data_IF_437431681864
#
_entry.id   IF_437431681864
#
_cell.length_a   1.000
_cell.length_b   1.000
_cell.length_c   1.000
_cell.angle_alpha   90.00
_cell.angle_beta   90.00
_cell.angle_gamma   90.00
#
_symmetry.space_group_name_H-M   'P 1'
#
loop_
_entity.id
_entity.type
_entity.pdbx_description
1 polymer ?
#
# COMPACT_ATOMS: atom_id res chain seq x y z
N UNK A 1 0.77 8.42 10.14
CA UNK A 1 1.83 8.50 10.04
C UNK A 1 2.76 9.36 8.98
N UNK A 2 3.58 10.29 9.19
CA UNK A 2 4.01 10.96 8.28
C UNK A 2 5.70 10.17 8.03
N UNK A 3 6.45 9.65 6.94
CA UNK A 3 7.70 9.34 6.65
C UNK A 3 8.66 10.82 7.20
N UNK A 4 8.40 11.51 6.83
CA UNK A 4 9.19 12.57 6.42
C UNK A 4 8.85 13.56 7.78
N UNK A 5 8.09 13.18 8.96
CA UNK A 5 7.89 13.82 10.34
C UNK A 5 8.73 13.96 10.91
N UNK A 6 9.60 14.67 11.56
CA UNK A 6 10.71 14.47 12.75
C UNK A 6 10.37 12.99 13.67
N UNK A 7 9.22 13.30 14.04
CA UNK A 7 8.93 11.94 14.89
C UNK A 7 9.39 10.66 14.27
N UNK A 8 9.16 10.44 12.62
CA UNK A 8 9.78 9.07 12.44
C UNK A 8 11.02 8.90 12.27
N UNK A 9 11.81 10.49 11.78
CA UNK A 9 13.35 10.33 11.67
C UNK A 9 13.59 9.61 13.34
N UNK A 10 13.36 10.26 14.15
CA UNK A 10 14.09 10.30 15.96
C UNK A 10 13.69 8.76 16.26
N UNK A 11 12.19 8.50 16.21
CA UNK A 11 12.08 7.17 16.73
C UNK A 11 11.61 5.98 16.29
N UNK A 12 12.41 5.99 14.68
CA UNK A 12 12.52 4.59 13.73
C UNK A 12 13.46 4.02 14.69
N UNK A 13 14.79 5.05 14.82
CA UNK A 13 16.01 4.49 14.99
C UNK A 13 15.57 3.52 16.28
N UNK A 14 15.12 4.15 17.10
CA UNK A 14 15.26 4.02 18.66
C UNK A 14 14.15 2.50 18.49
N UNK A 15 13.19 2.71 17.36
CA UNK A 15 12.52 0.93 17.39
C UNK A 15 13.26 0.54 16.78
N UNK A 16 14.02 0.25 16.07
CA UNK A 16 14.87 -0.89 15.22
C UNK A 16 15.92 -1.12 16.05
N UNK A 17 16.46 -0.04 17.00
CA UNK A 17 17.56 -0.69 18.25
C UNK A 17 16.45 -1.71 18.73
N UNK A 18 15.31 -1.24 19.46
CA UNK A 18 14.55 -2.06 20.69
C UNK A 18 14.08 -3.42 19.89
N UNK A 19 13.98 -3.56 18.66
CA UNK A 19 13.56 -4.89 17.78
C UNK A 19 14.72 -5.38 17.48
N UNK A 20 15.86 -5.42 17.35
CA UNK A 20 17.35 -6.21 17.53
C UNK A 20 17.60 -6.54 18.85
N UNK A 21 17.53 -5.90 20.02
CA UNK A 21 17.76 -6.51 20.96
C UNK A 21 16.58 -7.23 22.03
N UNK A 22 15.31 -7.11 21.41
CA UNK A 22 14.55 -8.49 21.95
C UNK A 22 14.70 -9.75 21.62
N UNK A 23 14.47 -10.43 22.36
CA UNK A 23 14.62 -11.65 22.16
C UNK A 23 13.32 -12.04 20.59
N UNK A 24 13.40 -12.91 19.98
CA UNK A 24 12.59 -12.98 19.05
C UNK A 24 11.09 -13.30 19.43
N UNK A 25 10.24 -14.22 20.36
CA UNK A 25 9.81 -14.00 20.63
C UNK A 25 8.70 -13.27 21.05
N UNK A 26 9.17 -12.01 21.38
CA UNK A 26 8.59 -10.65 22.09
C UNK A 26 8.53 -9.34 20.49
N UNK A 27 9.42 -9.88 19.40
CA UNK A 27 9.55 -9.05 18.08
C UNK A 27 8.25 -8.85 17.54
N UNK A 28 7.13 -9.89 17.73
CA UNK A 28 6.31 -9.64 17.15
C UNK A 28 5.14 -8.55 17.63
N UNK A 29 4.95 -8.63 18.94
CA UNK A 29 4.60 -8.20 19.89
C UNK A 29 5.06 -7.06 20.01
N UNK A 30 5.93 -6.23 19.95
CA UNK A 30 6.86 -5.38 19.73
C UNK A 30 6.54 -4.05 18.39
N UNK A 31 6.43 -4.77 17.43
CA UNK A 31 6.01 -4.65 16.09
C UNK A 31 4.37 -4.37 16.21
N UNK A 32 3.49 -5.13 16.84
CA UNK A 32 2.26 -4.76 16.76
C UNK A 32 1.91 -3.45 17.48
N UNK A 33 2.29 -3.38 18.46
CA UNK A 33 2.30 -2.69 19.47
C UNK A 33 2.73 -1.09 18.96
N UNK A 34 3.84 -1.12 18.19
CA UNK A 34 4.79 0.00 17.57
C UNK A 34 4.10 0.48 16.46
N UNK A 35 3.17 -0.63 15.44
CA UNK A 35 2.52 -0.48 14.21
C UNK A 35 1.17 0.42 14.49
N UNK A 36 0.22 -0.13 16.19
CA UNK A 36 -0.84 0.88 16.35
C UNK A 36 -0.85 1.94 17.39
N UNK A 37 0.72 2.02 17.79
CA UNK A 37 1.02 3.54 18.79
C UNK A 37 1.30 4.46 17.14
N UNK A 38 2.15 4.09 16.14
CA UNK A 38 2.00 5.43 15.12
C UNK A 38 1.03 5.34 14.25
N UNK A 39 -0.18 4.81 14.32
CA UNK A 39 -1.34 4.37 13.71
C UNK A 39 -2.52 5.55 14.15
N UNK A 40 -2.44 5.61 15.53
CA UNK A 40 -3.31 5.70 16.32
C UNK A 40 -2.94 7.25 17.27
N UNK A 41 -1.88 7.75 16.90
CA UNK A 41 -0.75 9.12 17.12
C UNK A 41 -1.45 10.10 16.05
N UNK A 42 -2.05 9.44 14.63
CA UNK A 42 -2.11 10.17 13.72
C UNK A 42 -3.55 10.58 13.72
N UNK A 43 -4.50 9.33 14.24
CA UNK A 43 -6.10 9.44 14.59
C UNK A 43 -6.51 8.80 15.28
N UNK A 44 -7.36 8.97 16.64
CA UNK A 44 -7.81 7.85 17.36
C UNK A 44 -8.73 6.54 17.21
N UNK A 45 -9.56 7.92 16.10
CA UNK A 45 -10.98 6.55 15.90
C UNK A 45 -10.25 6.06 14.57
N UNK A 46 -9.44 6.26 14.00
CA UNK A 46 -8.82 5.34 13.07
C UNK A 46 -8.29 4.07 13.47
N UNK A 47 -7.42 3.84 14.56
CA UNK A 47 -6.97 2.82 15.47
C UNK A 47 -8.08 1.79 15.79
N UNK A 48 -9.27 2.57 16.20
CA UNK A 48 -10.23 1.26 16.05
C UNK A 48 -11.10 0.92 14.88
N UNK A 49 -11.11 1.70 13.67
CA UNK A 49 -11.50 1.33 12.55
C UNK A 49 -10.57 -0.09 12.04
N UNK A 50 -9.08 0.41 12.12
CA UNK A 50 -7.99 -0.71 11.77
C UNK A 50 -8.51 -2.13 12.30
N UNK A 51 -8.35 -1.78 14.07
CA UNK A 51 -8.69 -3.21 14.91
C UNK A 51 -10.43 -3.97 14.10
N UNK A 52 -11.50 -3.07 14.07
CA UNK A 52 -13.01 -3.57 13.58
C UNK A 52 -12.80 -4.50 12.42
N UNK A 53 -11.62 -3.96 11.38
CA UNK A 53 -11.49 -4.28 9.70
C UNK A 53 -10.50 -5.48 10.32
N UNK A 54 -9.73 -5.78 10.78
CA UNK A 54 -8.51 -6.58 11.75
C UNK A 54 -9.45 -7.61 11.98
N UNK A 55 -10.28 -7.61 12.96
CA UNK A 55 -10.67 -8.98 13.34
C UNK A 55 -12.11 -9.24 12.78
N UNK A 56 -13.07 -8.30 12.44
CA UNK A 56 -13.83 -8.85 10.93
C UNK A 56 -13.33 -9.81 9.81
N UNK A 57 -11.93 -9.07 9.04
CA UNK A 57 -11.26 -9.93 8.18
C UNK A 57 -10.70 -11.18 8.50
N UNK A 58 -10.32 -11.44 10.04
CA UNK A 58 -9.41 -12.84 10.34
C UNK A 58 -10.61 -13.39 11.13
N UNK A 59 -12.14 -13.27 11.41
CA UNK A 59 -12.89 -13.94 11.66
C UNK A 59 -13.63 -14.69 10.06
N UNK A 60 -13.20 -13.64 9.18
CA UNK A 60 -14.07 -14.22 7.75
C UNK A 60 -13.58 -15.12 7.09
N UNK A 61 -11.73 -14.52 7.27
CA UNK A 61 -10.88 -15.90 7.34
C UNK A 61 -10.89 -17.16 7.42
N UNK A 62 -11.02 -17.16 8.88
CA UNK A 62 -11.20 -18.66 9.35
C UNK A 62 -12.51 -19.75 8.88
N UNK A 63 -13.86 -18.36 8.82
CA UNK A 63 -14.99 -19.12 8.52
C UNK A 63 -14.80 -19.55 7.61
N UNK A 64 -14.46 -19.23 6.50
CA UNK A 64 -14.38 -19.70 5.29
C UNK A 64 -13.50 -20.52 4.76
N UNK A 65 -12.21 -20.81 5.86
CA UNK A 65 -11.80 -22.21 5.90
C UNK A 65 -12.46 -23.35 6.18
N UNK A 66 -12.79 -23.20 6.97
CA UNK A 66 -13.85 -24.35 8.08
C UNK A 66 -14.93 -24.73 7.17
N UNK A 67 -15.45 -24.09 5.70
CA UNK A 67 -16.09 -24.14 5.15
C UNK A 67 -17.66 -24.31 4.81
N UNK A 68 -18.15 -23.13 5.99
CA UNK A 68 -19.28 -23.16 6.29
C UNK A 68 -19.89 -21.66 5.89
N UNK A 69 -20.92 -21.67 4.79
CA UNK A 69 -21.25 -20.56 3.92
C UNK A 69 -19.75 -19.59 3.21
N UNK A 70 -19.08 -20.43 2.82
CA UNK A 70 -17.90 -19.40 2.46
C UNK A 70 -18.23 -18.47 1.63
N UNK A 71 -19.32 -18.46 0.63
CA UNK A 71 -19.49 -17.61 -0.11
C UNK A 71 -20.41 -16.18 0.40
N UNK A 72 -21.01 -16.72 1.74
CA UNK A 72 -21.70 -15.61 2.39
C UNK A 72 -20.65 -14.90 3.10
N UNK A 73 -19.90 -14.98 3.70
CA UNK A 73 -18.47 -14.89 4.59
C UNK A 73 -17.79 -14.19 3.48
N UNK A 74 -17.67 -13.97 2.25
CA UNK A 74 -16.99 -13.50 0.99
C UNK A 74 -17.64 -12.08 0.56
N UNK A 75 -19.14 -12.25 0.46
CA UNK A 75 -19.79 -11.44 0.05
C UNK A 75 -20.23 -10.39 1.12
N UNK A 76 -20.07 -10.53 2.20
CA UNK A 76 -19.92 -9.64 3.63
C UNK A 76 -18.83 -9.13 3.85
N UNK A 77 -17.78 -9.48 3.98
CA UNK A 77 -16.56 -8.93 4.01
C UNK A 77 -16.25 -7.72 3.37
N UNK A 78 -16.26 -8.72 1.40
CA UNK A 78 -15.65 -7.35 0.25
C UNK A 78 -16.82 -6.51 0.45
N UNK A 79 -18.10 -6.38 0.81
CA UNK A 79 -19.45 -5.63 1.16
C UNK A 79 -18.80 -4.43 2.32
N UNK A 80 -18.44 -5.21 3.56
CA UNK A 80 -18.13 -4.17 4.73
C UNK A 80 -16.88 -3.11 4.32
N UNK A 81 -15.67 -3.83 3.71
CA UNK A 81 -14.42 -3.50 3.57
C UNK A 81 -14.69 -2.16 2.08
N UNK A 82 -15.48 -2.23 1.50
CA UNK A 82 -16.01 -1.57 0.12
C UNK A 82 -16.75 -0.33 0.78
N UNK A 83 -17.84 -0.61 1.69
CA UNK A 83 -18.69 0.29 2.21
C UNK A 83 -18.12 1.19 3.30
N UNK A 84 -17.08 0.73 3.96
CA UNK A 84 -16.25 1.24 4.82
C UNK A 84 -15.32 2.56 3.81
N UNK A 85 -15.00 1.86 3.21
CA UNK A 85 -14.22 2.64 1.98
C UNK A 85 -14.70 3.61 1.79
N UNK A 86 -15.74 3.68 0.91
CA UNK A 86 -16.63 4.38 0.29
C UNK A 86 -17.09 5.37 0.99
N UNK A 87 -17.44 5.14 2.63
CA UNK A 87 -18.11 5.51 4.02
C UNK A 87 -17.32 6.82 4.25
N UNK A 88 -16.03 6.50 4.10
CA UNK A 88 -15.26 7.30 5.17
C UNK A 88 -14.01 7.83 4.03
N UNK A 89 -14.00 7.76 2.71
CA UNK A 89 -12.84 7.98 1.99
C UNK A 89 -13.24 9.30 1.30
N UNK A 90 -14.84 9.47 1.33
CA UNK A 90 -15.27 10.73 0.66
C UNK A 90 -15.56 11.87 2.17
N UNK A 91 -15.68 11.52 3.20
CA UNK A 91 -15.60 12.11 4.41
C UNK A 91 -15.04 12.77 5.08
N UNK A 92 -14.51 11.95 6.02
CA UNK A 92 -12.71 11.98 6.94
C UNK A 92 -11.82 11.17 6.01
N UNK A 93 -11.24 10.40 5.42
CA UNK A 93 -10.39 9.82 5.11
C UNK A 93 -9.25 9.16 6.15
N UNK A 94 -9.44 7.88 6.67
CA UNK A 94 -7.88 7.55 7.95
C UNK A 94 -7.23 7.40 6.86
N UNK A 95 -5.95 8.06 7.29
CA UNK A 95 -4.82 7.43 6.68
C UNK A 95 -4.56 5.96 5.94
N UNK A 96 -4.25 5.57 5.27
CA UNK A 96 -3.80 4.34 5.19
C UNK A 96 -5.06 3.30 4.51
N UNK A 97 -6.46 3.84 4.51
CA UNK A 97 -7.85 3.36 4.74
C UNK A 97 -7.65 2.14 3.25
N UNK A 98 -7.30 2.72 2.28
CA UNK A 98 -7.36 2.14 0.93
C UNK A 98 -6.01 1.04 0.85
N UNK A 99 -5.41 1.06 1.50
CA UNK A 99 -4.43 0.24 1.37
C UNK A 99 -4.51 -1.24 2.08
N UNK A 100 -4.56 -1.12 3.46
CA UNK A 100 -5.19 -2.17 4.21
C UNK A 100 -6.22 -2.46 3.69
N UNK A 101 -7.66 -1.82 3.35
CA UNK A 101 -8.43 -2.45 2.73
C UNK A 101 -8.05 -3.47 1.85
N UNK A 102 -7.60 -2.78 0.99
CA UNK A 102 -6.89 -3.87 -0.61
C UNK A 102 -6.40 -5.01 0.25
N UNK A 103 -5.72 -4.84 1.27
CA UNK A 103 -4.38 -5.96 1.47
C UNK A 103 -5.77 -7.24 2.37
N UNK A 104 -6.62 -7.01 2.94
CA UNK A 104 -7.43 -7.63 3.71
C UNK A 104 -8.37 -8.21 2.78
N UNK A 105 -8.71 -7.50 1.73
CA UNK A 105 -9.65 -8.09 0.88
C UNK A 105 -9.21 -9.34 0.21
N UNK A 106 -7.67 -9.03 -0.46
CA UNK A 106 -6.98 -9.71 -1.06
C UNK A 106 -6.78 -11.22 -0.23
N UNK A 107 -6.26 -11.07 0.90
CA UNK A 107 -6.22 -12.34 2.00
C UNK A 107 -7.97 -12.75 1.98
N UNK A 108 -8.49 -12.36 2.39
CA UNK A 108 -10.47 -12.98 2.31
C UNK A 108 -10.46 -13.87 1.10
N UNK A 109 -9.95 -13.36 0.03
CA UNK A 109 -10.41 -14.00 -1.24
C UNK A 109 -9.68 -15.19 -1.48
N UNK A 110 -8.34 -14.52 -1.49
CA UNK A 110 -6.61 -16.26 -1.76
C UNK A 110 -7.39 -17.28 -0.98
N UNK A 111 -8.32 -16.58 0.72
CA UNK A 111 -8.71 -17.84 1.39
C UNK A 111 -9.77 -18.31 1.21
N UNK A 112 -10.48 -18.08 0.21
CA UNK A 112 -11.76 -18.26 -0.17
C UNK A 112 -11.91 -19.34 -1.88
N UNK A 113 -10.79 -18.81 -2.43
CA UNK A 113 -9.89 -19.24 -3.31
C UNK A 113 -8.93 -20.75 -3.45
N UNK A 114 -8.84 -20.84 -2.22
CA UNK A 114 -8.06 -22.07 -1.57
C UNK A 114 -6.17 -21.72 -1.29
N UNK A 115 -5.62 -20.42 -1.97
CA UNK A 115 -4.33 -20.33 -2.74
C UNK A 115 -3.22 -20.12 -1.49
N UNK A 116 -4.31 -19.56 -0.14
CA UNK A 116 -3.78 -20.08 1.26
C UNK A 116 -4.48 -20.25 1.83
N UNK A 117 -3.78 -20.95 3.50
CA UNK A 117 -4.56 -21.10 4.98
C UNK A 117 -5.21 -20.40 5.50
N UNK A 118 -6.12 -19.85 5.94
CA UNK A 118 -6.69 -18.92 7.08
C UNK A 118 -5.46 -18.94 7.77
N UNK A 119 -4.74 -17.85 8.59
CA UNK A 119 -3.95 -17.09 9.74
C UNK A 119 -4.91 -17.82 11.01
N UNK A 120 -4.18 -18.82 11.47
CA UNK A 120 -4.68 -19.21 12.76
C UNK A 120 -4.07 -18.07 14.58
N UNK A 121 -3.19 -17.35 14.06
CA UNK A 121 -2.55 -16.64 15.15
C UNK A 121 -3.21 -15.34 15.33
N UNK A 122 -3.97 -14.65 15.74
CA UNK A 122 -4.62 -13.03 15.58
C UNK A 122 -3.61 -12.33 16.17
N UNK A 123 -2.61 -12.50 16.32
CA UNK A 123 -1.40 -11.65 16.48
C UNK A 123 -0.33 -11.41 15.20
N UNK A 124 -0.50 -12.54 14.73
CA UNK A 124 0.62 -12.82 13.12
C UNK A 124 -0.44 -11.80 12.52
N UNK A 125 -1.54 -12.35 11.95
CA UNK A 125 -2.89 -11.71 11.23
C UNK A 125 -3.01 -10.28 11.85
N UNK A 126 -3.23 -9.51 12.37
CA UNK A 126 -3.49 -8.09 12.90
C UNK A 126 -1.66 -7.16 12.79
N UNK A 127 -0.60 -7.93 13.09
CA UNK A 127 0.37 -7.24 12.56
C UNK A 127 0.53 -7.56 11.13
N UNK A 128 0.05 -8.35 10.12
CA UNK A 128 0.43 -8.05 8.76
C UNK A 128 -0.59 -6.87 8.24
N UNK A 129 -1.65 -6.51 8.96
CA UNK A 129 -2.33 -5.88 8.69
C UNK A 129 -2.17 -4.33 8.74
N UNK A 130 -1.16 -4.17 9.96
CA UNK A 130 -1.06 -2.97 10.82
C UNK A 130 0.26 -2.49 10.80
N UNK A 131 1.09 -3.16 9.94
CA UNK A 131 2.84 -3.57 9.96
C UNK A 131 3.01 -2.18 9.39
N UNK A 132 3.36 -1.10 10.13
CA UNK A 132 3.83 0.25 10.24
C UNK A 132 4.49 1.02 8.78
N UNK A 133 5.87 -0.24 8.86
CA UNK A 133 6.33 0.38 7.07
C UNK A 133 5.59 0.22 6.04
N UNK A 134 4.34 -0.83 6.27
CA UNK A 134 3.79 -0.69 5.34
C UNK A 134 2.46 -0.02 4.93
N UNK A 135 1.72 0.01 5.90
CA UNK A 135 0.10 0.81 6.27
C UNK A 135 0.08 1.63 5.32
N UNK A 136 0.75 2.81 5.44
CA UNK A 136 0.55 4.33 5.31
C UNK A 136 0.57 4.67 3.81
N UNK A 137 1.78 4.15 3.04
CA UNK A 137 2.07 4.09 1.59
C UNK A 137 3.34 3.16 1.09
N UNK A 138 3.16 1.99 1.75
CA UNK A 138 3.91 1.05 1.41
C UNK A 138 3.21 0.10 -0.06
N UNK A 139 3.77 -0.84 -0.38
CA UNK A 139 3.40 -1.83 -1.75
C UNK A 139 2.21 -2.40 -0.77
N UNK A 140 0.99 -3.26 -1.43
CA UNK A 140 -0.52 -3.92 -1.32
C UNK A 140 0.00 -4.86 -0.85
N UNK A 141 0.39 -5.27 0.36
CA UNK A 141 1.38 -6.65 0.47
C UNK A 141 0.16 -8.02 0.35
N UNK A 142 0.82 -9.16 -0.30
CA UNK A 142 0.02 -10.45 -0.24
C UNK A 142 0.32 -11.10 1.05
N UNK A 143 -0.48 -11.77 1.88
CA UNK A 143 -0.70 -12.61 2.79
C UNK A 143 0.66 -13.80 2.37
N UNK A 144 0.72 -14.18 1.25
CA UNK A 144 1.66 -15.39 0.77
C UNK A 144 3.06 -14.80 0.85
N UNK A 145 3.53 -13.09 0.83
CA UNK A 145 4.80 -12.77 1.01
C UNK A 145 4.99 -12.36 2.13
N UNK A 146 4.29 -11.56 2.67
CA UNK A 146 4.70 -10.85 3.96
C UNK A 146 4.42 -11.71 5.18
N UNK A 147 3.33 -12.38 5.39
CA UNK A 147 2.68 -12.90 7.08
C UNK A 147 3.52 -14.03 6.73
N UNK A 148 4.19 -14.91 6.37
CA UNK A 148 5.19 -15.64 6.00
C UNK A 148 6.47 -15.04 6.96
N UNK A 149 6.68 -14.22 6.21
CA UNK A 149 8.49 -13.65 6.80
C UNK A 149 8.03 -12.50 8.08
N UNK A 150 7.28 -12.18 8.46
CA UNK A 150 6.93 -11.72 10.31
C UNK A 150 6.74 -13.07 11.04
N UNK A 151 6.58 -14.13 10.79
CA UNK A 151 6.51 -15.06 11.66
C UNK A 151 8.25 -15.98 11.47
N UNK A 152 8.64 -15.77 11.05
CA UNK A 152 10.18 -15.93 10.70
C UNK A 152 10.98 -15.40 11.35
N UNK A 153 12.32 -16.01 12.08
CA UNK A 153 13.39 -15.37 12.77
C UNK A 153 14.06 -14.55 11.89
N UNK A 154 14.60 -13.59 12.48
CA UNK A 154 15.47 -12.83 11.29
C UNK A 154 16.87 -12.41 12.24
N UNK A 155 18.31 -12.50 11.30
CA UNK A 155 18.83 -12.10 11.81
C UNK A 155 19.22 -11.02 11.32
N UNK A 156 20.05 -10.02 12.43
CA UNK A 156 20.87 -8.65 12.06
C UNK A 156 22.00 -8.94 10.97
N UNK A 157 21.81 -8.35 9.99
CA UNK A 157 22.45 -8.37 8.77
C UNK A 157 23.40 -6.67 8.17
N UNK A 158 24.46 -6.76 8.43
CA UNK A 158 25.20 -5.60 7.71
C UNK A 158 24.26 -4.90 6.75
N UNK A 159 24.38 -5.96 5.67
CA UNK A 159 23.98 -5.61 4.59
C UNK A 159 22.79 -5.40 4.32
N UNK A 160 21.12 -5.83 5.35
CA UNK A 160 20.17 -5.32 5.18
C UNK A 160 20.18 -3.95 5.83
N UNK A 161 21.26 -3.22 7.04
CA UNK A 161 21.25 -2.50 7.30
C UNK A 161 21.49 -1.20 6.52
N UNK A 162 22.54 -1.42 5.83
CA UNK A 162 23.11 -0.68 4.67
C UNK A 162 22.34 -0.02 3.63
N UNK A 163 21.63 -1.55 2.72
CA UNK A 163 20.78 -1.52 1.75
C UNK A 163 19.34 -0.64 1.96
N UNK A 164 19.00 -0.98 3.58
CA UNK A 164 17.44 0.13 4.13
C UNK A 164 17.76 1.01 4.21
N UNK A 165 19.25 1.58 4.93
CA UNK A 165 19.41 3.06 4.89
C UNK A 165 19.73 3.31 3.91
N UNK A 166 19.95 2.94 2.56
CA UNK A 166 20.20 3.80 1.27
C UNK A 166 19.06 3.77 0.97
N UNK A 167 18.04 2.75 0.93
CA UNK A 167 16.87 3.00 0.29
C UNK A 167 15.98 4.28 1.18
N UNK A 168 15.82 4.55 2.54
CA UNK A 168 15.18 5.31 2.91
C UNK A 168 16.25 6.83 2.62
N UNK A 169 17.31 7.07 2.87
CA UNK A 169 17.82 8.10 1.89
C UNK A 169 17.45 8.42 0.41
N UNK A 170 17.18 7.46 -0.48
CA UNK A 170 16.98 7.94 -1.31
C UNK A 170 15.66 8.08 -1.75
N UNK A 171 14.66 7.61 -0.49
CA UNK A 171 13.18 7.90 -0.74
C UNK A 171 13.23 9.12 0.15
N UNK A 172 13.76 9.75 0.99
CA UNK A 172 13.75 10.80 1.25
C UNK A 172 14.46 12.31 0.19
N UNK A 173 15.26 12.24 -0.78
CA UNK A 173 15.72 12.73 -1.55
C UNK A 173 14.89 12.65 -2.54
N UNK A 174 13.75 11.79 -3.01
CA UNK A 174 12.83 11.73 -3.97
C UNK A 174 11.55 12.79 -3.61
N UNK A 175 11.13 12.45 -1.53
CA UNK A 175 10.30 13.30 -1.72
C UNK A 175 10.41 14.53 -1.45
N UNK A 176 11.86 14.84 -0.28
CA UNK A 176 12.17 16.18 0.17
C UNK A 176 12.64 17.08 -0.88
N UNK A 177 13.43 16.57 -1.69
CA UNK A 177 14.36 17.57 -2.40
C UNK A 177 13.91 17.60 -3.84
N UNK A 178 13.21 16.24 -4.81
CA UNK A 178 12.78 16.49 -5.95
C UNK A 178 11.36 16.72 -6.02
N UNK A 179 10.52 15.92 -5.56
CA UNK A 179 8.97 16.02 -5.48
C UNK A 179 8.26 17.03 -4.88
N UNK A 180 8.76 17.70 -3.56
CA UNK A 180 8.10 18.74 -2.95
C UNK A 180 8.94 19.97 -3.54
N UNK A 181 9.71 20.13 -4.44
CA UNK A 181 10.41 21.27 -4.65
C UNK A 181 9.99 21.43 -6.03
N UNK A 182 9.65 20.63 -6.73
CA UNK A 182 8.46 20.75 -7.84
C UNK A 182 7.51 21.08 -8.22
N UNK A 183 6.85 20.36 -6.68
CA UNK A 183 5.44 20.90 -5.99
C UNK A 183 5.30 22.36 -5.95
N UNK A 184 6.08 22.89 -6.00
CA UNK A 184 5.88 24.36 -6.30
C UNK A 184 5.59 25.11 -6.79
N UNK A 185 6.41 24.65 -8.26
CA UNK A 185 6.49 24.90 -9.77
C UNK A 185 5.02 24.83 -10.31
N UNK A 186 4.61 23.09 -10.21
CA UNK A 186 3.66 22.84 -10.70
C UNK A 186 2.51 23.36 -9.67
N UNK A 187 1.97 23.49 -8.81
CA UNK A 187 0.78 24.10 -7.97
C UNK A 187 0.54 25.42 -8.51
N UNK A 188 2.11 26.26 -8.94
CA UNK A 188 1.49 27.54 -9.38
C UNK A 188 0.91 27.61 -10.55
N UNK A 189 1.76 26.86 -11.54
CA UNK A 189 0.98 26.64 -13.20
C UNK A 189 -0.08 26.13 -13.13
N UNK A 190 -0.46 25.11 -12.23
CA UNK A 190 -2.33 24.72 -12.30
C UNK A 190 -2.92 25.59 -12.03
N UNK A 191 -2.55 26.19 -11.07
CA UNK A 191 -3.66 27.27 -10.18
C UNK A 191 -3.55 28.30 -11.10
N UNK A 192 -3.48 28.43 -12.08
CA UNK A 192 -3.32 29.51 -12.80
C UNK A 192 -2.77 29.25 -14.66
N UNK A 193 -3.04 28.34 -14.80
CA UNK A 193 -2.88 27.93 -16.57
C UNK A 193 -2.61 28.73 -17.51
N UNK A 194 -3.56 30.04 -17.78
CA UNK A 194 -3.55 30.75 -18.04
C UNK A 194 -2.38 32.27 -18.54
N UNK A 195 -1.61 32.21 -16.98
CA UNK A 195 -0.75 33.30 -17.09
C UNK A 195 0.49 32.42 -17.31
N UNK A 196 0.47 31.47 -16.99
CA UNK A 196 2.25 30.41 -17.55
C UNK A 196 2.49 30.16 -18.99
N UNK A 197 1.69 30.52 -20.07
CA UNK A 197 1.87 30.77 -21.36
C UNK A 197 2.12 28.80 -21.73
N UNK A 198 2.58 29.19 -22.98
CA UNK A 198 2.65 27.77 -23.57
C UNK A 198 4.08 26.63 -22.73
N UNK A 199 5.36 27.27 -22.86
CA UNK A 199 5.99 26.47 -22.16
C UNK A 199 6.23 27.04 -20.92
N UNK A 200 5.88 27.42 -19.88
CA UNK A 200 5.23 27.17 -19.03
C UNK A 200 4.44 25.86 -18.66
N UNK A 201 3.01 25.95 -19.34
CA UNK A 201 2.41 24.53 -19.16
C UNK A 201 3.28 23.27 -19.71
N UNK A 202 3.85 23.53 -20.62
CA UNK A 202 4.44 22.19 -21.13
C UNK A 202 5.67 21.71 -19.73
N UNK A 203 6.37 22.75 -19.14
CA UNK A 203 7.12 22.48 -17.86
C UNK A 203 6.33 21.67 -16.97
N UNK A 204 5.48 22.69 -16.53
CA UNK A 204 4.87 21.99 -15.35
C UNK A 204 4.05 20.34 -15.89
N UNK A 205 3.52 20.41 -17.12
CA UNK A 205 3.43 18.89 -17.24
C UNK A 205 4.24 17.80 -17.02
N UNK A 206 5.53 18.10 -17.43
CA UNK A 206 6.70 17.56 -17.31
C UNK A 206 7.28 17.60 -15.75
N UNK A 207 7.40 18.49 -15.17
CA UNK A 207 7.44 18.69 -13.50
C UNK A 207 6.85 17.77 -12.94
N UNK A 208 5.25 18.06 -13.06
CA UNK A 208 4.11 17.21 -12.46
C UNK A 208 4.20 15.41 -12.71
N UNK A 209 4.79 14.86 -13.73
CA UNK A 209 4.67 13.62 -13.97
C UNK A 209 6.35 13.54 -12.97
N UNK A 210 7.80 14.05 -13.01
CA UNK A 210 8.57 13.87 -11.82
C UNK A 210 7.96 13.84 -11.27
N UNK A 211 7.43 14.58 -10.09
CA UNK A 211 6.96 15.22 -8.62
C UNK A 211 6.48 13.77 -8.39
N UNK A 212 5.26 13.22 -8.84
CA UNK A 212 3.60 12.36 -9.03
C UNK A 212 4.55 11.63 -8.46
N UNK A 213 5.59 10.69 -9.37
CA UNK A 213 6.71 9.36 -9.28
C UNK A 213 7.83 9.59 -8.04
N UNK A 214 8.07 10.84 -7.96
CA UNK A 214 9.32 10.81 -6.94
C UNK A 214 8.45 11.07 -5.31
N UNK A 215 7.42 11.54 -5.21
CA UNK A 215 6.29 11.31 -4.30
C UNK A 215 5.98 10.45 -3.72
N UNK A 216 5.45 9.68 -4.44
CA UNK A 216 5.07 8.21 -4.11
C UNK A 216 6.34 6.84 -4.29
N UNK A 217 7.14 7.21 -5.14
CA UNK A 217 8.18 6.37 -5.21
C UNK A 217 9.25 6.67 -3.84
N UNK A 218 9.18 7.69 -3.30
CA UNK A 218 9.96 8.45 -2.62
C UNK A 218 9.38 7.87 -0.82
N UNK A 219 8.30 7.64 -0.66
CA UNK A 219 7.41 6.84 0.05
C UNK A 219 7.91 5.60 0.39
N UNK A 220 7.39 4.76 -1.09
CA UNK A 220 7.87 3.30 -1.14
C UNK A 220 8.85 3.06 -0.56
N UNK A 221 10.41 3.84 -1.27
CA UNK A 221 11.24 3.40 -1.01
C UNK A 221 11.63 3.47 0.55
N UNK A 222 11.06 4.77 1.34
CA UNK A 222 10.99 4.91 2.93
C UNK A 222 10.43 3.51 3.59
N UNK A 223 9.58 3.34 3.07
CA UNK A 223 8.39 1.87 3.90
C UNK A 223 9.79 0.23 3.35
N UNK A 224 10.09 0.54 2.59
CA UNK A 224 10.97 -0.63 1.83
C UNK A 224 12.18 -0.40 2.67
N UNK A 225 12.89 0.63 2.64
CA UNK A 225 13.93 0.46 3.47
C UNK A 225 13.46 0.25 5.40
N UNK A 226 13.07 0.94 5.37
CA UNK A 226 12.21 0.07 7.19
C UNK A 226 12.23 -0.91 7.53
N UNK A 227 11.48 -1.99 6.48
CA UNK A 227 11.58 -2.95 6.64
C UNK A 227 12.47 -3.77 6.79
N UNK A 228 13.14 -3.27 5.68
CA UNK A 228 14.74 -4.29 5.20
C UNK A 228 15.69 -4.42 6.08
N UNK A 229 16.00 -3.13 6.84
CA UNK A 229 16.46 -3.30 8.19
C UNK A 229 16.21 -3.56 9.26
N UNK A 230 14.60 -4.20 9.45
CA UNK A 230 13.92 -5.37 10.18
C UNK A 230 14.51 -7.16 9.97
N UNK A 231 14.99 -7.15 8.64
CA UNK A 231 15.04 -8.08 8.18
C UNK A 231 13.63 -8.97 6.88
N UNK A 232 12.94 -7.97 7.30
CA UNK A 232 11.53 -8.20 6.17
C UNK A 232 11.69 -7.71 4.80
N UNK A 233 11.48 -8.15 3.79
CA UNK A 233 11.22 -7.72 1.94
C UNK A 233 9.92 -7.41 1.77
N UNK A 234 9.49 -5.63 1.73
CA UNK A 234 8.56 -5.28 0.84
C UNK A 234 8.23 -5.48 -0.73
N UNK A 235 7.40 -5.70 -1.39
CA UNK A 235 7.26 -5.94 -2.96
C UNK A 235 7.84 -4.41 -3.19
N UNK A 236 7.63 -4.27 -4.95
CA UNK A 236 8.39 -2.96 -5.20
C UNK A 236 7.05 -2.88 -5.93
N UNK A 237 7.33 -1.29 -6.19
CA UNK A 237 6.00 -0.33 -6.77
C UNK A 237 6.50 0.03 -7.98
N UNK A 238 7.39 0.48 -8.07
CA UNK A 238 8.23 0.99 -8.84
C UNK A 238 9.16 0.62 -9.86
N UNK A 239 9.40 0.02 -10.94
CA UNK A 239 10.81 -0.22 -11.52
C UNK A 239 10.81 0.26 -12.99
N UNK A 240 11.25 2.06 -12.51
CA UNK A 240 11.91 2.67 -13.84
C UNK A 240 10.52 3.02 -14.71
N UNK A 241 9.49 3.26 -14.42
CA UNK A 241 8.62 3.44 -14.79
C UNK A 241 8.38 4.44 -16.33
N UNK A 242 9.30 5.41 -16.50
CA UNK A 242 9.34 6.82 -17.74
C UNK A 242 10.39 5.49 -18.73
N UNK A 243 11.17 4.48 -18.34
CA UNK A 243 11.97 4.07 -19.80
C UNK A 243 10.95 2.84 -20.02
N UNK A 244 9.54 2.83 -19.95
CA UNK A 244 8.62 1.71 -20.54
C UNK A 244 8.58 2.33 -21.92
N UNK A 245 8.85 0.85 -22.63
CA UNK A 245 8.65 1.11 -24.33
C UNK A 245 7.07 0.91 -25.00
N UNK A 246 6.07 0.67 -23.45
CA UNK A 246 4.78 0.66 -24.35
C UNK A 246 3.87 1.23 -23.02
N UNK A 247 2.66 1.45 -23.41
CA UNK A 247 1.85 1.97 -22.20
C UNK A 247 1.47 0.32 -21.11
N UNK A 248 1.64 -1.02 -21.47
CA UNK A 248 1.73 -2.05 -21.33
C UNK A 248 2.96 -2.48 -20.34
N UNK A 249 3.83 -1.59 -20.81
CA UNK A 249 5.27 -2.29 -20.26
C UNK A 249 5.49 -1.23 -19.09
N UNK A 250 4.83 -0.02 -19.40
CA UNK A 250 4.46 0.71 -18.32
C UNK A 250 3.44 0.81 -16.93
N UNK A 251 2.63 0.10 -17.22
CA UNK A 251 1.99 -0.60 -15.82
C UNK A 251 2.19 -1.48 -15.21
N UNK A 252 3.34 -2.34 -15.98
CA UNK A 252 4.17 -3.26 -15.17
C UNK A 252 5.09 -2.86 -14.49
N UNK A 253 5.47 -1.44 -14.62
CA UNK A 253 6.29 -0.99 -13.91
C UNK A 253 6.28 0.46 -12.85
N UNK A 254 4.43 0.99 -13.03
CA UNK A 254 4.04 1.65 -11.85
C UNK A 254 2.94 0.96 -11.22
N UNK A 255 2.99 0.82 -9.70
CA UNK A 255 2.21 0.84 -8.89
C UNK A 255 2.01 -0.62 -8.87
N UNK A 256 2.80 -1.32 -9.06
CA UNK A 256 3.25 -2.67 -9.46
C UNK A 256 2.31 -3.62 -8.48
N UNK A 257 1.95 -2.87 -7.02
CA UNK A 257 1.58 -3.90 -6.40
C UNK A 257 -0.62 -3.80 -6.35
N UNK A 258 -0.31 -2.30 -6.42
CA UNK A 258 -1.85 -1.71 -7.13
C UNK A 258 -1.88 -2.57 -8.49
N UNK A 259 -1.63 -2.78 -9.19
CA UNK A 259 -1.83 -2.78 -10.82
C UNK A 259 -1.99 -4.72 -10.77
N UNK A 260 -1.46 -5.28 -10.04
CA UNK A 260 -1.24 -6.58 -9.72
C UNK A 260 -2.88 -6.89 -8.68
N UNK A 261 -3.41 -6.34 -8.02
CA UNK A 261 -4.34 -6.44 -7.09
C UNK A 261 -5.25 -6.33 -8.32
N UNK A 262 -5.45 -5.34 -9.19
CA UNK A 262 -6.63 -5.28 -10.19
C UNK A 262 -6.63 -6.65 -11.14
N UNK A 263 -5.68 -6.79 -11.34
CA UNK A 263 -5.35 -7.90 -12.32
C UNK A 263 -6.09 -9.11 -11.78
N UNK A 264 -5.43 -9.12 -10.88
CA UNK A 264 -5.87 -10.48 -10.11
C UNK A 264 -7.04 -10.62 -9.60
N UNK A 265 -7.92 -9.69 -8.95
CA UNK A 265 -9.22 -9.50 -8.17
C UNK A 265 -10.16 -8.78 -9.15
N UNK A 266 -9.73 -8.28 -10.01
CA UNK A 266 -10.89 -7.53 -10.98
C UNK A 266 -10.37 -8.47 -12.17
N UNK A 267 -9.68 -8.10 -13.40
CA UNK A 267 -9.69 -8.10 -14.85
C UNK A 267 -9.29 -9.49 -15.17
N UNK A 268 -8.86 -10.73 -14.13
CA UNK A 268 -8.55 -12.29 -14.24
C UNK A 268 -10.29 -12.40 -14.48
N UNK A 269 -11.03 -12.46 -13.20
CA UNK A 269 -12.30 -12.59 -12.50
C UNK A 269 -13.28 -12.36 -14.28
N UNK A 270 -12.99 -11.62 -14.17
CA UNK A 270 -13.99 -10.59 -15.57
C UNK A 270 -13.86 -11.73 -16.99
N UNK A 271 -12.24 -12.39 -16.99
CA UNK A 271 -12.23 -13.15 -18.30
C UNK A 271 -11.00 -12.88 -18.64
N UNK A 272 -10.67 -11.41 -18.26
CA UNK A 272 -9.10 -11.59 -18.34
C UNK A 272 -9.11 -10.80 -20.25
N UNK A 273 -8.31 -11.35 -21.10
CA UNK A 273 -7.95 -11.21 -22.62
C UNK A 273 -8.40 -12.37 -23.43
N UNK A 274 -9.28 -13.23 -22.92
CA UNK A 274 -9.68 -14.56 -23.34
C UNK A 274 -10.94 -14.86 -24.22
N UNK A 275 -11.32 -13.99 -23.71
CA UNK A 275 -12.77 -13.55 -24.59
C UNK A 275 -13.24 -13.05 -25.58
N UNK A 276 -11.58 -12.59 -26.41
CA UNK A 276 -11.91 -11.76 -27.50
C UNK A 276 -11.76 -10.06 -27.40
N UNK A 277 -11.32 -9.25 -28.11
CA UNK A 277 -10.75 -8.16 -28.07
C UNK A 277 -11.81 -7.30 -27.23
N UNK A 278 -13.45 -7.56 -28.01
CA UNK A 278 -14.49 -6.19 -27.30
C UNK A 278 -14.34 -6.42 -25.66
N UNK A 279 -14.08 -8.02 -25.13
CA UNK A 279 -14.17 -7.77 -23.71
C UNK A 279 -13.17 -7.73 -22.90
N UNK A 280 -12.44 -7.64 -23.97
CA UNK A 280 -10.84 -6.77 -23.54
C UNK A 280 -10.97 -5.78 -23.09
N UNK A 281 -11.66 -5.09 -23.54
CA UNK A 281 -10.92 -3.28 -24.04
C UNK A 281 -12.82 -2.80 -22.64
N UNK A 282 -13.81 -4.06 -22.67
CA UNK A 282 -14.58 -3.34 -21.74
C UNK A 282 -13.85 -4.01 -20.40
N UNK A 283 -12.93 -5.12 -20.08
CA UNK A 283 -12.98 -5.26 -18.70
C UNK A 283 -11.39 -4.49 -18.33
N UNK A 284 -10.65 -3.88 -19.21
CA UNK A 284 -9.49 -2.73 -19.58
C UNK A 284 -9.96 -1.24 -18.95
N UNK A 285 -11.88 -1.10 -19.06
CA UNK A 285 -12.48 0.21 -18.72
C UNK A 285 -13.03 0.04 -17.45
N UNK A 286 -13.54 -1.36 -17.00
CA UNK A 286 -13.72 -1.19 -15.77
C UNK A 286 -12.60 -1.11 -14.74
N UNK A 287 -11.58 -1.79 -15.29
CA UNK A 287 -10.33 -1.78 -13.93
C UNK A 287 -9.84 -0.23 -14.10
N UNK A 288 -9.89 0.47 -14.71
CA UNK A 288 -9.58 1.98 -14.75
C UNK A 288 -10.56 2.33 -13.80
N UNK A 289 -12.18 2.43 -14.40
CA UNK A 289 -12.99 3.20 -13.65
C UNK A 289 -13.21 2.92 -11.87
N UNK A 290 -12.58 1.57 -11.84
CA UNK A 290 -12.49 1.25 -10.68
C UNK A 290 -11.44 2.05 -9.45
N UNK A 291 -10.00 1.86 -10.57
CA UNK A 291 -9.28 2.40 -9.84
C UNK A 291 -9.07 4.10 -9.54
N UNK A 292 -9.68 4.62 -10.99
CA UNK A 292 -10.42 5.92 -10.50
C UNK A 292 -11.46 5.96 -9.23
N UNK A 293 -12.00 5.80 -9.11
CA UNK A 293 -13.20 5.72 -7.74
C UNK A 293 -12.26 5.59 -6.61
N UNK A 294 -11.18 4.18 -6.67
CA UNK A 294 -10.25 4.35 -5.74
C UNK A 294 -9.36 5.55 -5.24
N UNK A 295 -8.83 5.77 -6.26
CA UNK A 295 -7.74 7.28 -5.96
C UNK A 295 -8.92 8.71 -5.31
N UNK A 296 -9.91 8.59 -5.95
CA UNK A 296 -10.77 10.02 -5.77
C UNK A 296 -12.39 9.77 -6.03
N UNK A 297 -13.10 11.04 -4.96
CA UNK A 297 -14.34 10.99 -5.47
C UNK A 297 -14.70 12.11 -6.46
N UNK A 298 -13.45 12.51 -6.86
CA UNK A 298 -13.57 13.69 -8.20
C UNK A 298 -13.82 13.24 -9.21
N UNK A 299 -14.66 13.69 -10.47
CA UNK A 299 -14.11 13.73 -12.25
C UNK A 299 -12.95 13.41 -12.57
N UNK A 300 -12.21 14.51 -11.74
CA UNK A 300 -10.74 14.53 -12.40
C UNK A 300 -10.25 13.29 -12.32
N UNK A 301 -10.69 11.97 -11.69
CA UNK A 301 -9.73 10.56 -11.65
C UNK A 301 -10.59 9.40 -12.12
N UNK A 302 -12.02 9.82 -12.61
CA UNK A 302 -12.33 8.78 -13.82
C UNK A 302 -12.09 9.35 -15.19
#
# INVERSE_FOLDING_TARGET
>A
MNFISLTFVFLFPIVLILYWKLPWKYRELFLLAVSYFFYIKESSWAGGLLLLTTVTTYLAGLAIEKGRHKKGWLIFTVAVCIGLLIGLKYSVPPVGISFYTFQTMAYVIDVYRGEIAAEKNPRSYALFISFFPQLVAGPIERAGNLLGQLKEKHTKSRAALVNGAWLILRGFYKKVVVADYLAVYVDKVYSSPEKAGGIGAVLGTVFFAIQIYCDFSGYTDIARGAARMMGIRLMENFRHPYRAVSIQDFWRRWHISLTRWFTDYVYIPLGGNRKGFVKQCRNILIVFLLSGFWHGASWNFV
#
